data_IF_855662227713
#
_entry.id   IF_855662227713
#
_cell.length_a   1.000
_cell.length_b   1.000
_cell.length_c   1.000
_cell.angle_alpha   90.00
_cell.angle_beta   90.00
_cell.angle_gamma   90.00
#
_symmetry.space_group_name_H-M   'P 1'
#
loop_
_entity.id
_entity.type
_entity.pdbx_description
1 polymer ?
#
# COMPACT_ATOMS: atom_id res chain seq x y z
N UNK A 1 -34.35 -0.70 -9.21
CA UNK A 1 -33.43 -0.46 -8.46
C UNK A 1 -32.42 -1.60 -8.77
N UNK A 2 -31.46 -1.36 -9.54
CA UNK A 2 -30.86 -2.52 -9.83
C UNK A 2 -29.58 -2.78 -8.47
N UNK A 3 -29.80 -4.33 -8.46
CA UNK A 3 -29.24 -4.87 -7.03
C UNK A 3 -27.48 -5.17 -7.25
N UNK A 4 -26.77 -4.88 -9.08
CA UNK A 4 -25.80 -4.95 -9.33
C UNK A 4 -24.97 -3.91 -9.16
N UNK A 5 -26.43 -2.50 -9.27
CA UNK A 5 -26.11 -1.08 -8.88
C UNK A 5 -25.59 -0.25 -7.65
N UNK A 6 -26.73 -1.11 -6.37
CA UNK A 6 -26.73 -1.64 -5.31
C UNK A 6 -24.95 -1.60 -4.62
N UNK A 7 -24.51 -3.10 -5.38
CA UNK A 7 -23.64 -3.87 -4.85
C UNK A 7 -22.59 -3.19 -5.03
N UNK A 8 -21.98 -2.46 -6.43
CA UNK A 8 -21.26 -1.52 -7.00
C UNK A 8 -20.77 -0.70 -5.68
N UNK A 9 -21.74 0.44 -5.54
CA UNK A 9 -21.50 1.74 -4.60
C UNK A 9 -21.83 1.34 -3.53
N UNK A 10 -22.02 0.07 -2.50
CA UNK A 10 -21.55 -0.26 -1.59
C UNK A 10 -20.40 -0.96 -1.38
N UNK A 11 -19.95 -1.45 -2.49
CA UNK A 11 -18.20 -1.80 -2.49
C UNK A 11 -17.69 -0.88 -2.62
N UNK A 12 -18.12 0.58 -3.37
CA UNK A 12 -17.46 1.63 -3.43
C UNK A 12 -17.09 2.27 -2.47
N UNK A 13 -18.26 2.49 -1.32
CA UNK A 13 -17.89 3.09 -0.37
C UNK A 13 -17.39 2.44 0.65
N UNK A 14 -17.10 1.01 1.00
CA UNK A 14 -16.40 0.03 1.78
C UNK A 14 -15.02 0.07 1.16
N UNK A 15 -14.65 -0.07 0.55
CA UNK A 15 -12.93 0.02 -0.24
C UNK A 15 -13.08 2.04 0.09
N UNK A 16 -13.82 3.12 -0.07
CA UNK A 16 -13.11 4.09 0.33
C UNK A 16 -12.78 4.51 2.05
N UNK A 17 -13.89 3.57 2.60
CA UNK A 17 -13.77 3.46 4.20
C UNK A 17 -12.55 2.97 4.22
N UNK A 18 -11.83 1.91 4.20
CA UNK A 18 -11.05 1.08 4.44
C UNK A 18 -9.65 1.69 3.71
N UNK A 19 -9.89 2.51 2.83
CA UNK A 19 -8.30 3.42 2.29
C UNK A 19 -8.49 4.43 2.93
N UNK A 20 -9.26 5.07 3.76
CA UNK A 20 -9.21 6.19 4.27
C UNK A 20 -7.95 6.60 4.58
N UNK A 21 -7.55 5.80 5.87
CA UNK A 21 -6.63 6.19 6.31
C UNK A 21 -5.28 5.64 5.85
N UNK A 22 -5.21 4.68 5.50
CA UNK A 22 -3.54 4.94 4.28
C UNK A 22 -3.32 6.22 3.42
N UNK A 23 -4.81 6.48 2.87
CA UNK A 23 -4.28 7.53 2.60
C UNK A 23 -3.99 9.06 3.03
N UNK A 24 -4.78 9.16 3.85
CA UNK A 24 -4.23 10.19 4.92
C UNK A 24 -2.69 10.09 5.29
N UNK A 25 -2.32 8.86 5.98
CA UNK A 25 -0.95 9.04 6.14
C UNK A 25 0.12 9.13 5.35
N UNK A 26 -0.45 8.44 4.08
CA UNK A 26 0.31 8.70 2.60
C UNK A 26 0.40 10.04 2.56
N UNK A 27 -0.52 11.14 2.78
CA UNK A 27 -0.33 12.23 2.36
C UNK A 27 0.35 13.05 3.55
N UNK A 28 0.34 12.88 4.67
CA UNK A 28 0.90 13.47 5.94
C UNK A 28 2.28 13.20 5.74
N UNK A 29 2.76 12.02 4.99
CA UNK A 29 4.16 11.43 5.38
C UNK A 29 5.22 12.14 4.71
N UNK A 30 4.58 12.88 3.70
CA UNK A 30 5.06 13.54 2.92
C UNK A 30 6.15 15.00 3.80
N UNK A 31 5.37 15.16 4.98
CA UNK A 31 6.03 16.35 5.69
C UNK A 31 6.44 15.78 7.04
N UNK A 32 6.42 14.43 6.91
CA UNK A 32 7.42 13.79 8.26
C UNK A 32 8.64 14.17 8.41
N UNK A 33 9.14 14.28 9.64
CA UNK A 33 10.42 14.32 9.96
C UNK A 33 11.15 12.65 9.43
N UNK A 34 12.33 12.66 9.47
CA UNK A 34 13.36 11.69 8.78
C UNK A 34 14.48 11.42 9.88
N UNK A 35 14.40 10.00 9.91
CA UNK A 35 16.16 9.76 10.50
C UNK A 35 16.62 8.23 9.83
N UNK A 36 17.82 8.15 9.88
CA UNK A 36 18.44 6.83 9.73
C UNK A 36 18.27 5.94 10.01
N UNK A 37 18.09 4.88 9.17
CA UNK A 37 17.62 3.45 9.62
C UNK A 37 18.65 2.33 9.36
N UNK A 38 18.52 0.63 9.64
CA UNK A 38 18.97 0.01 8.85
C UNK A 38 18.37 -1.09 8.65
N UNK A 39 18.00 -1.56 7.25
CA UNK A 39 17.74 -2.75 6.95
C UNK A 39 18.35 -4.47 7.63
N UNK A 40 17.71 -4.85 8.93
CA UNK A 40 17.41 -5.95 9.60
C UNK A 40 17.26 -7.04 8.83
N UNK A 41 16.54 -7.27 8.17
CA UNK A 41 16.23 -8.46 7.09
C UNK A 41 15.35 -8.70 6.31
N UNK A 42 14.96 -9.55 5.66
CA UNK A 42 13.86 -9.70 4.60
C UNK A 42 12.70 -10.73 5.23
N UNK A 43 11.19 -10.23 4.95
CA UNK A 43 10.26 -10.99 5.22
C UNK A 43 9.89 -11.61 3.77
N UNK A 44 10.22 -12.97 2.95
CA UNK A 44 9.91 -13.52 1.75
C UNK A 44 8.51 -14.12 2.00
N UNK A 45 7.03 -13.41 1.79
CA UNK A 45 5.33 -13.97 1.27
C UNK A 45 5.40 -14.22 0.44
N UNK A 46 6.01 -15.42 -0.02
CA UNK A 46 5.45 -15.95 -1.49
C UNK A 46 3.88 -17.03 -1.19
N UNK A 47 3.18 -16.15 -2.56
CA UNK A 47 2.16 -16.91 -2.69
C UNK A 47 1.61 -17.18 -3.59
N UNK A 48 0.83 -18.79 -4.08
CA UNK A 48 0.87 -19.03 -5.43
C UNK A 48 -1.05 -18.59 -5.81
N UNK A 49 -0.84 -17.82 -6.75
CA UNK A 49 -2.71 -17.55 -7.26
C UNK A 49 -2.92 -18.26 -8.54
N UNK A 50 -3.98 -19.52 -8.51
CA UNK A 50 -3.88 -19.34 -9.79
C UNK A 50 -4.73 -18.66 -10.90
N UNK A 51 -3.97 -18.26 -11.61
CA UNK A 51 -5.00 -16.91 -12.82
C UNK A 51 -5.27 -17.65 -13.84
N UNK A 52 -7.04 -17.80 -13.98
CA UNK A 52 -7.31 -18.20 -15.43
C UNK A 52 -7.02 -16.61 -16.27
N UNK A 53 -6.24 -17.22 -17.22
CA UNK A 53 -5.60 -16.03 -18.24
C UNK A 53 -6.97 -16.21 -19.27
N UNK A 54 -6.64 -15.92 -20.53
CA UNK A 54 -7.38 -16.03 -21.79
C UNK A 54 -6.83 -17.43 -22.76
N UNK A 55 -5.72 -17.95 -22.34
CA UNK A 55 -4.84 -18.78 -22.49
C UNK A 55 -4.76 -19.58 -21.64
N UNK A 56 -5.38 -20.24 -20.31
CA UNK A 56 -5.58 -21.25 -19.80
C UNK A 56 -5.18 -20.67 -18.52
N UNK A 57 -5.65 -21.85 -17.48
CA UNK A 57 -4.63 -21.44 -16.46
C UNK A 57 -3.36 -21.50 -15.98
N UNK A 58 -2.76 -20.16 -15.27
CA UNK A 58 -1.56 -20.04 -15.19
C UNK A 58 -1.31 -19.79 -13.93
N UNK A 59 -0.40 -20.48 -12.92
CA UNK A 59 0.42 -20.55 -12.08
C UNK A 59 0.99 -19.19 -11.77
N UNK A 60 0.91 -18.23 -10.88
CA UNK A 60 1.60 -16.89 -10.82
C UNK A 60 2.38 -17.08 -9.51
N UNK A 61 3.51 -17.09 -9.34
CA UNK A 61 4.52 -16.96 -8.14
C UNK A 61 4.24 -15.41 -7.90
N UNK A 62 3.66 -15.02 -6.56
CA UNK A 62 3.67 -13.50 -6.20
C UNK A 62 4.54 -13.95 -4.99
N UNK A 63 5.80 -12.88 -5.13
CA UNK A 63 6.80 -12.83 -3.82
C UNK A 63 6.43 -11.29 -3.19
N UNK A 64 5.64 -11.55 -2.10
CA UNK A 64 5.45 -9.87 -1.23
C UNK A 64 7.12 -9.87 -0.54
N UNK A 65 7.90 -9.57 -0.64
CA UNK A 65 9.09 -8.87 -0.57
C UNK A 65 8.88 -7.63 0.97
N UNK A 66 9.01 -7.95 2.39
CA UNK A 66 8.38 -7.03 3.29
C UNK A 66 10.01 -6.78 4.09
N UNK A 67 10.53 -5.53 3.56
CA UNK A 67 11.89 -5.36 4.82
C UNK A 67 11.18 -5.28 5.88
N UNK A 68 12.28 -5.73 6.56
CA UNK A 68 12.28 -5.30 8.46
C UNK A 68 13.51 -4.38 8.67
N UNK A 69 13.15 -3.26 9.21
CA UNK A 69 14.52 -2.36 9.52
C UNK A 69 13.93 -1.46 10.39
N UNK A 70 15.13 -1.34 11.48
CA UNK A 70 15.35 -0.47 12.97
C UNK A 70 15.87 1.04 12.34
N UNK A 71 15.09 2.33 13.11
CA UNK A 71 15.59 3.17 12.94
C UNK A 71 15.69 4.13 14.77
N UNK A 72 16.11 4.72 15.18
CA UNK A 72 15.93 5.61 16.42
C UNK A 72 15.63 7.06 16.51
N UNK A 73 14.67 7.19 17.38
CA UNK A 73 14.20 8.49 17.27
C UNK A 73 13.87 8.86 18.67
N UNK A 74 14.77 9.87 19.15
CA UNK A 74 14.96 10.44 20.34
C UNK A 74 15.73 9.79 21.99
N UNK A 75 16.52 8.25 21.24
CA UNK A 75 17.29 7.89 22.01
C UNK A 75 16.53 6.76 21.73
N UNK A 76 15.16 6.18 21.53
CA UNK A 76 13.91 5.31 21.17
C UNK A 76 14.66 4.27 20.20
N UNK A 77 14.95 2.84 20.24
CA UNK A 77 14.92 2.34 19.44
C UNK A 77 13.37 1.74 18.86
N UNK A 78 13.05 2.17 17.33
CA UNK A 78 11.70 1.41 16.88
C UNK A 78 12.06 0.63 15.73
N UNK A 79 11.05 -0.52 15.48
CA UNK A 79 10.98 -1.23 14.11
C UNK A 79 9.94 -0.94 13.46
N UNK A 80 10.51 -1.30 12.11
CA UNK A 80 8.79 -1.01 11.16
C UNK A 80 9.30 -2.21 9.57
N UNK A 81 7.95 -2.46 9.04
CA UNK A 81 8.15 -3.09 7.67
C UNK A 81 7.37 -2.06 6.21
N UNK A 82 7.11 -0.98 7.17
CA UNK A 82 6.15 -0.02 5.80
C UNK A 82 7.12 0.42 5.40
N UNK A 83 6.96 0.22 3.84
CA UNK A 83 7.82 0.47 3.04
C UNK A 83 7.22 2.17 2.47
N UNK A 84 5.80 1.84 2.04
CA UNK A 84 5.35 3.18 1.63
C UNK A 84 3.44 2.75 1.96
N UNK A 85 2.53 4.56 1.67
CA UNK A 85 1.04 3.64 1.85
C UNK A 85 0.61 4.08 0.72
N UNK A 86 0.27 2.40 0.59
CA UNK A 86 -0.55 1.66 -0.65
C UNK A 86 0.61 1.50 -1.98
N UNK A 87 0.01 0.82 -3.03
CA UNK A 87 0.81 0.44 -3.88
C UNK A 87 1.52 -1.16 -3.76
N UNK A 88 2.15 -1.37 -5.02
CA UNK A 88 2.96 -3.01 -4.92
C UNK A 88 4.20 -2.83 -5.27
N UNK A 89 4.97 -3.41 -4.17
CA UNK A 89 6.65 -3.22 -4.36
C UNK A 89 7.50 -3.83 -5.42
N UNK A 90 6.86 -4.35 -6.19
CA UNK A 90 7.86 -5.25 -6.72
C UNK A 90 9.13 -4.67 -7.26
N UNK A 91 8.49 -3.37 -7.61
CA UNK A 91 9.76 -2.91 -8.78
C UNK A 91 11.06 -2.21 -7.90
N UNK A 92 10.58 -1.81 -6.62
CA UNK A 92 11.55 -1.60 -5.29
C UNK A 92 12.57 -2.54 -4.37
N UNK A 93 11.84 -3.55 -4.54
CA UNK A 93 13.27 -4.21 -4.12
C UNK A 93 14.53 -4.70 -4.31
N UNK A 94 14.93 -3.95 -5.60
CA UNK A 94 16.40 -3.45 -6.09
C UNK A 94 16.97 -1.99 -5.43
N UNK A 95 16.47 -1.67 -4.60
CA UNK A 95 16.43 -0.45 -3.82
C UNK A 95 17.05 -0.42 -2.71
N UNK A 96 16.52 -2.15 -1.69
CA UNK A 96 16.82 -1.80 -0.57
C UNK A 96 18.06 -3.47 -0.15
N UNK A 97 19.19 -3.00 0.66
CA UNK A 97 20.06 -4.12 0.64
C UNK A 97 19.76 -4.63 2.52
N UNK A 98 20.38 -5.89 2.94
CA UNK A 98 20.30 -6.18 4.16
C UNK A 98 21.48 -5.61 4.36
N UNK A 99 21.66 -5.00 5.99
CA UNK A 99 22.69 -4.25 6.50
C UNK A 99 22.38 -2.81 5.60
N UNK A 100 22.03 -2.65 4.79
CA UNK A 100 21.92 -1.18 3.88
C UNK A 100 21.07 -0.07 4.83
N UNK A 101 22.00 1.15 4.77
CA UNK A 101 21.25 2.21 5.62
C UNK A 101 20.05 2.95 5.11
N UNK A 102 19.02 3.19 5.15
CA UNK A 102 17.65 3.59 4.84
C UNK A 102 17.61 4.85 5.35
N UNK A 103 16.24 5.89 4.58
CA UNK A 103 15.77 6.98 5.43
C UNK A 103 14.34 6.83 5.69
N UNK A 104 14.22 6.70 6.93
CA UNK A 104 12.86 6.12 7.75
C UNK A 104 12.55 7.79 7.97
N UNK A 105 11.18 7.63 7.15
CA UNK A 105 10.22 8.73 7.73
C UNK A 105 9.04 8.28 8.64
N UNK A 106 9.11 9.23 9.96
CA UNK A 106 8.20 8.36 11.15
C UNK A 106 7.41 9.51 11.45
N UNK A 107 6.11 9.20 11.84
CA UNK A 107 4.90 10.03 12.16
C UNK A 107 5.51 10.79 13.24
N UNK A 108 5.59 11.51 13.57
CA UNK A 108 6.02 12.69 15.19
C UNK A 108 4.55 12.05 16.11
N UNK A 109 3.89 12.14 16.02
CA UNK A 109 2.82 11.70 17.14
C UNK A 109 3.06 9.95 17.39
N UNK A 110 3.54 9.30 16.86
CA UNK A 110 3.41 7.94 16.65
C UNK A 110 4.83 7.73 15.94
N UNK A 111 5.89 7.48 16.80
CA UNK A 111 6.91 7.13 15.94
C UNK A 111 7.32 5.92 15.14
N UNK A 112 6.47 4.59 15.76
CA UNK A 112 5.88 3.38 15.44
C UNK A 112 5.72 3.36 14.03
N UNK A 113 4.93 4.29 13.44
CA UNK A 113 4.35 4.01 12.01
C UNK A 113 5.54 5.17 11.19
N UNK A 114 6.38 4.11 11.13
CA UNK A 114 7.47 4.89 9.84
C UNK A 114 7.17 4.09 7.91
N UNK A 115 7.14 4.53 7.61
CA UNK A 115 7.79 4.73 6.17
C UNK A 115 8.64 4.45 6.05
N UNK A 116 9.71 3.98 4.46
CA UNK A 116 10.85 4.38 3.42
C UNK A 116 10.37 5.20 2.63
N UNK A 117 9.64 5.24 1.87
CA UNK A 117 8.64 6.37 0.83
C UNK A 117 7.68 6.92 0.99
N UNK A 118 7.44 8.00 1.60
CA UNK A 118 6.71 9.33 1.86
C UNK A 118 6.08 9.22 0.62
N UNK A 119 4.62 9.44 1.07
CA UNK A 119 3.38 9.96 -0.32
C UNK A 119 2.57 8.84 -0.12
N UNK A 120 1.72 8.72 -1.52
CA UNK A 120 0.70 7.52 -1.58
C UNK A 120 0.93 7.72 -2.84
N UNK A 121 1.41 5.92 -3.69
CA UNK A 121 1.02 5.39 -4.62
C UNK A 121 -0.01 5.40 -5.64
N UNK A 122 0.45 5.48 -7.33
CA UNK A 122 -1.05 6.30 -7.86
C UNK A 122 -1.56 4.83 -8.01
N UNK A 123 -1.18 3.78 -7.72
CA UNK A 123 -1.58 2.17 -7.58
C UNK A 123 -2.93 2.17 -6.24
N UNK A 124 -2.85 2.81 -5.48
CA UNK A 124 -3.44 3.06 -4.32
C UNK A 124 -4.93 4.13 -4.43
N UNK A 125 -4.91 4.74 -5.76
CA UNK A 125 -6.34 4.86 -6.37
C UNK A 125 -7.24 4.40 -7.38
N UNK A 126 -6.80 2.81 -7.74
CA UNK A 126 -7.08 2.30 -8.41
C UNK A 126 -8.52 1.62 -7.43
N UNK A 127 -8.77 1.80 -6.71
CA UNK A 127 -10.04 1.56 -5.63
C UNK A 127 -11.31 2.25 -5.43
N UNK A 128 -10.68 3.29 -6.63
CA UNK A 128 -11.68 4.70 -7.01
C UNK A 128 -12.62 4.38 -8.03
N UNK A 129 -11.91 3.42 -9.10
CA UNK A 129 -12.64 3.07 -10.08
C UNK A 129 -13.99 2.83 -9.80
N UNK A 130 -14.72 2.14 -8.97
CA UNK A 130 -15.66 2.06 -9.06
C UNK A 130 -17.15 3.15 -8.69
N UNK A 131 -16.51 4.37 -9.00
CA UNK A 131 -17.33 5.76 -8.42
C UNK A 131 -17.69 6.20 -10.21
N UNK A 132 -16.75 6.16 -10.44
CA UNK A 132 -17.14 6.29 -11.89
C UNK A 132 -17.67 5.52 -12.68
N UNK A 133 -18.10 4.37 -12.50
CA UNK A 133 -18.96 3.32 -13.17
C UNK A 133 -20.64 3.09 -13.03
N UNK A 134 -20.72 3.58 -11.78
CA UNK A 134 -21.93 4.27 -11.05
C UNK A 134 -22.99 5.26 -11.41
N UNK A 135 -21.71 6.44 -12.14
CA UNK A 135 -22.42 7.46 -12.49
C UNK A 135 -22.90 7.53 -13.96
N UNK A 136 -22.22 6.27 -15.17
CA UNK A 136 -22.69 6.68 -16.25
C UNK A 136 -23.70 5.37 -16.79
N UNK A 137 -24.18 4.52 -15.94
CA UNK A 137 -25.06 3.92 -15.35
C UNK A 137 -26.81 4.51 -15.28
N UNK A 138 -26.59 5.59 -14.76
CA UNK A 138 -27.58 5.91 -14.54
C UNK A 138 -27.95 6.81 -15.42
N UNK A 139 -27.66 7.26 -16.69
CA UNK A 139 -27.56 8.29 -17.79
C UNK A 139 -28.33 7.78 -18.77
N UNK A 140 -27.91 6.46 -19.10
CA UNK A 140 -28.99 5.58 -20.66
C UNK A 140 -29.53 4.60 -20.03
N UNK A 141 -29.93 4.33 -19.22
CA UNK A 141 -30.75 3.02 -18.73
C UNK A 141 -31.84 3.64 -18.00
N UNK A 142 -32.91 5.16 -18.37
CA UNK A 142 -33.89 5.52 -18.01
C UNK A 142 -34.44 5.55 -19.22
#
# INVERSE_FOLDING_TARGET
>A
MNLIATACHLLGVFLLIVSRDSIRLGWQSRKWPHTQGIVTHFSDKSYTLDTVTREGPRIVHHSCWLPHYRYEVDGVEYESTGVCFGGRLDEEKARFKQGGRVRVYYDPQNPANAVLLPGVQPTSLAGLAPIGAGLLVGFFGG
#
